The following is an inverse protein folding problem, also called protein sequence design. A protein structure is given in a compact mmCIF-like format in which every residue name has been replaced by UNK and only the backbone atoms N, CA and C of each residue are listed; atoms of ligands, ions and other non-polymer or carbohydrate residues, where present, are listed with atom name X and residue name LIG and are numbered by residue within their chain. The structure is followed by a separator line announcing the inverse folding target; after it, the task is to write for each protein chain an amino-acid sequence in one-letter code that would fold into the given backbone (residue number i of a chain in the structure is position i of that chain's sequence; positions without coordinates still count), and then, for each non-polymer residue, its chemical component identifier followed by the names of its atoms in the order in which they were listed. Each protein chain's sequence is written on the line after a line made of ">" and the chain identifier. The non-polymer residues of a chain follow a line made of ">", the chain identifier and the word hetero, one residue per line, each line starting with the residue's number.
data_IF_549919962416
#
_entry.id   IF_549919962416
#
_cell.length_a   1.000
_cell.length_b   1.000
_cell.length_c   1.000
_cell.angle_alpha   90.00
_cell.angle_beta   90.00
_cell.angle_gamma   90.00
#
_symmetry.space_group_name_H-M   'P 1'
#
loop_
_entity.id
_entity.type
_entity.pdbx_description
1 polymer ?
#
# COMPACT_ATOMS: atom_id res chain seq x y z
N UNK A 1 18.05 0.72 22.78
CA UNK A 1 19.71 0.46 21.83
C UNK A 1 20.19 -0.20 22.55
N UNK A 2 21.13 0.07 23.23
CA UNK A 2 21.55 -0.55 24.37
C UNK A 2 21.13 -1.97 24.90
N UNK A 3 20.25 -1.56 25.43
CA UNK A 3 19.52 -2.64 26.35
C UNK A 3 18.90 -3.94 25.07
N UNK A 4 18.74 -3.62 23.78
CA UNK A 4 18.10 -4.32 22.48
C UNK A 4 19.25 -5.23 21.82
N UNK A 5 20.25 -4.02 22.16
CA UNK A 5 21.57 -4.92 21.52
C UNK A 5 22.36 -5.80 22.29
N UNK A 6 21.95 -6.05 23.82
CA UNK A 6 22.55 -6.62 24.63
C UNK A 6 21.43 -7.61 24.54
N UNK A 7 20.09 -7.62 24.60
CA UNK A 7 19.68 -8.94 24.65
C UNK A 7 19.61 -9.38 22.99
N UNK A 8 19.83 -8.93 22.07
CA UNK A 8 20.63 -9.55 20.60
C UNK A 8 22.05 -10.40 20.24
N UNK A 9 22.42 -10.79 21.39
CA UNK A 9 24.06 -10.50 21.59
C UNK A 9 24.21 -12.07 21.32
N UNK A 10 22.30 -12.99 21.79
CA UNK A 10 22.64 -14.21 21.72
C UNK A 10 21.82 -14.66 20.76
N UNK A 11 21.52 -13.84 19.63
CA UNK A 11 20.87 -13.97 18.43
C UNK A 11 21.74 -12.38 17.54
N UNK A 12 22.66 -13.54 17.08
CA UNK A 12 23.94 -12.74 16.07
C UNK A 12 23.48 -12.33 14.63
N UNK A 13 22.02 -13.48 13.94
CA UNK A 13 21.60 -12.79 13.19
C UNK A 13 20.26 -11.75 12.93
N UNK A 14 20.28 -11.47 14.31
CA UNK A 14 19.47 -10.80 14.44
C UNK A 14 19.90 -9.06 14.59
N UNK A 15 21.42 -9.14 15.01
CA UNK A 15 22.52 -7.84 15.67
C UNK A 15 22.82 -7.94 13.93
N UNK A 16 23.05 -9.04 13.26
CA UNK A 16 23.10 -8.46 11.67
C UNK A 16 22.01 -7.82 11.12
N UNK A 17 20.67 -8.07 11.29
CA UNK A 17 19.58 -7.52 10.54
C UNK A 17 19.27 -6.36 10.80
N UNK A 18 19.50 -5.86 12.61
CA UNK A 18 19.85 -4.21 12.83
C UNK A 18 20.72 -3.47 12.64
N UNK A 19 21.89 -3.98 12.14
CA UNK A 19 22.88 -2.98 11.86
C UNK A 19 22.47 -3.13 10.32
N UNK A 20 21.91 -3.67 9.72
CA UNK A 20 21.46 -3.78 7.80
C UNK A 20 20.78 -2.44 8.02
N UNK A 21 19.46 -2.63 8.95
CA UNK A 21 18.45 -1.79 8.97
C UNK A 21 19.33 -0.48 9.12
N UNK A 22 19.96 -0.11 10.81
CA UNK A 22 20.87 0.68 10.55
C UNK A 22 21.63 1.64 9.56
N UNK A 23 21.97 0.72 8.99
CA UNK A 23 22.78 1.45 7.52
C UNK A 23 22.20 1.65 6.72
N UNK A 24 20.83 0.95 6.21
CA UNK A 24 19.67 1.14 5.41
C UNK A 24 19.20 2.41 5.49
N UNK A 25 18.53 2.92 6.91
CA UNK A 25 17.85 3.68 7.72
C UNK A 25 19.04 5.42 7.24
N UNK A 26 20.00 4.84 7.07
CA UNK A 26 21.31 6.09 7.00
C UNK A 26 21.23 6.32 5.83
N UNK A 27 21.48 5.41 5.14
CA UNK A 27 21.31 6.00 3.53
C UNK A 27 19.41 6.29 2.61
N UNK A 28 18.52 6.17 3.48
CA UNK A 28 17.42 6.65 3.44
C UNK A 28 17.38 8.22 3.61
N UNK A 29 18.25 8.87 4.99
CA UNK A 29 18.22 10.20 5.54
C UNK A 29 19.44 10.78 4.43
N UNK A 30 19.76 10.19 3.41
CA UNK A 30 20.59 10.70 2.59
C UNK A 30 20.24 11.84 1.43
N UNK A 31 18.65 11.37 1.04
CA UNK A 31 18.04 12.22 0.22
C UNK A 31 16.63 13.33 0.61
N UNK A 32 17.64 14.34 1.79
CA UNK A 32 16.55 15.69 2.41
C UNK A 32 16.10 16.29 1.11
N UNK A 33 16.53 16.38 0.18
CA UNK A 33 15.70 16.97 -0.89
C UNK A 33 14.15 16.55 -1.32
N UNK A 34 13.61 17.88 -1.80
CA UNK A 34 12.45 17.48 -2.03
C UNK A 34 12.38 16.50 -3.14
N UNK A 35 11.27 15.51 -3.78
CA UNK A 35 11.22 14.67 -4.75
C UNK A 35 11.25 15.98 -6.35
N UNK A 36 10.96 16.67 -6.55
CA UNK A 36 11.04 17.99 -7.03
C UNK A 36 12.12 18.10 -7.82
N UNK A 37 13.14 17.96 -6.52
CA UNK A 37 14.81 18.76 -7.15
C UNK A 37 14.94 16.97 -8.02
N UNK A 38 14.89 16.12 -6.82
CA UNK A 38 15.49 14.57 -7.19
C UNK A 38 15.37 14.37 -8.24
N UNK A 39 14.11 14.49 -8.86
CA UNK A 39 13.33 14.07 -10.44
C UNK A 39 14.58 14.50 -12.00
N UNK A 40 15.20 15.85 -11.18
CA UNK A 40 15.58 16.17 -12.41
C UNK A 40 17.48 15.65 -12.27
N UNK A 41 17.76 15.08 -11.11
CA UNK A 41 19.15 14.90 -11.04
C UNK A 41 19.05 13.58 -11.14
N UNK A 42 18.45 12.77 -10.49
CA UNK A 42 18.49 11.42 -10.49
C UNK A 42 17.94 10.34 -11.76
N UNK A 43 19.05 9.43 -12.24
CA UNK A 43 18.55 8.15 -13.24
C UNK A 43 17.17 7.81 -12.75
N UNK A 44 16.45 7.32 -13.92
CA UNK A 44 14.86 6.60 -13.78
C UNK A 44 15.07 5.88 -12.50
N UNK A 45 15.82 4.30 -12.38
CA UNK A 45 15.52 4.03 -11.44
C UNK A 45 15.97 4.58 -10.28
N UNK A 46 16.92 5.40 -9.80
CA UNK A 46 16.98 5.95 -8.87
C UNK A 46 16.57 6.90 -8.26
N UNK A 47 15.51 7.07 -9.48
CA UNK A 47 14.45 8.59 -8.82
C UNK A 47 13.19 7.32 -8.18
N UNK A 48 13.07 6.11 -8.61
CA UNK A 48 11.70 5.09 -7.98
C UNK A 48 11.90 4.90 -6.77
N UNK A 49 13.97 4.75 -6.14
CA UNK A 49 14.07 4.68 -5.01
C UNK A 49 13.72 5.53 -4.02
N UNK A 50 14.11 6.74 -4.26
CA UNK A 50 13.75 7.91 -3.81
C UNK A 50 12.37 8.37 -3.49
N UNK A 51 11.25 8.14 -4.49
CA UNK A 51 9.87 8.18 -4.31
C UNK A 51 9.45 7.13 -3.29
N UNK A 52 10.02 5.84 -3.31
CA UNK A 52 9.57 4.80 -2.63
C UNK A 52 10.02 5.46 -0.78
N UNK A 53 10.74 6.07 -0.96
CA UNK A 53 11.55 6.40 0.59
C UNK A 53 10.43 7.67 1.02
N UNK A 54 9.88 8.20 0.09
CA UNK A 54 9.46 9.70 0.25
C UNK A 54 7.99 8.95 0.67
N UNK A 55 7.39 7.86 -0.43
CA UNK A 55 5.59 7.84 -0.36
C UNK A 55 5.71 6.63 0.67
N UNK A 56 6.83 6.21 1.15
CA UNK A 56 6.44 4.91 2.44
C UNK A 56 7.94 4.62 3.26
N UNK A 57 7.68 5.29 4.24
CA UNK A 57 9.16 4.78 4.81
C UNK A 57 9.27 3.71 5.30
N UNK A 58 7.89 2.99 5.68
CA UNK A 58 7.80 1.62 6.51
C UNK A 58 7.97 0.61 5.22
N UNK A 59 7.12 0.54 4.72
CA UNK A 59 7.97 -0.54 3.28
C UNK A 59 9.05 -0.35 2.29
N UNK A 60 9.47 0.76 2.30
CA UNK A 60 10.92 1.11 1.63
C UNK A 60 12.07 0.25 2.45
N UNK A 61 12.03 0.22 3.97
CA UNK A 61 12.79 -0.57 4.38
C UNK A 61 12.93 -2.31 4.22
N UNK A 62 11.57 -2.15 4.73
CA UNK A 62 11.12 -4.06 3.91
C UNK A 62 12.01 -4.09 2.24
N UNK A 63 11.10 -3.35 1.87
CA UNK A 63 11.72 -3.50 0.11
C UNK A 63 12.87 -3.86 0.01
N UNK A 64 13.60 -2.74 0.98
CA UNK A 64 15.44 -2.59 0.33
C UNK A 64 16.15 -4.47 1.07
N UNK A 65 15.40 -4.95 1.77
CA UNK A 65 16.27 -5.80 2.69
C UNK A 65 15.86 -7.47 0.94
N UNK A 66 14.67 -7.14 0.25
CA UNK A 66 14.57 -8.52 -0.73
C UNK A 66 15.72 -8.97 -1.55
N UNK A 67 16.10 -9.67 -1.73
CA UNK A 67 16.87 -10.23 -3.02
C UNK A 67 16.94 -9.39 -4.17
N UNK A 68 17.83 -9.38 -4.51
CA UNK A 68 18.02 -7.99 -5.36
C UNK A 68 17.22 -8.72 -7.17
N UNK A 69 16.71 -9.92 -7.20
CA UNK A 69 16.07 -10.02 -8.29
C UNK A 69 14.59 -9.25 -7.75
N UNK A 70 13.90 -9.15 -6.94
CA UNK A 70 12.52 -8.96 -6.23
C UNK A 70 12.62 -7.45 -5.86
N UNK A 71 13.93 -7.01 -5.36
CA UNK A 71 14.22 -5.42 -5.21
C UNK A 71 13.16 -4.48 -6.24
N UNK A 72 13.54 -4.39 -7.43
CA UNK A 72 12.76 -3.49 -8.43
C UNK A 72 11.94 -4.18 -9.16
N UNK A 73 11.30 -5.25 -9.26
CA UNK A 73 9.59 -5.38 -9.30
C UNK A 73 8.37 -4.96 -8.28
N UNK A 74 9.53 -4.89 -6.81
CA UNK A 74 8.23 -4.88 -5.76
C UNK A 74 8.50 -3.57 -5.45
N UNK A 75 9.64 -2.64 -5.84
CA UNK A 75 9.36 -1.26 -5.53
C UNK A 75 8.82 -0.46 -6.92
N UNK A 76 8.71 -1.13 -8.14
CA UNK A 76 8.16 -0.79 -9.17
C UNK A 76 6.40 -0.87 -8.81
N UNK A 77 5.75 -2.77 -8.22
CA UNK A 77 4.95 -3.02 -8.04
C UNK A 77 4.37 -1.56 -6.74
N UNK A 78 5.14 -1.59 -5.98
CA UNK A 78 4.48 -0.70 -5.07
C UNK A 78 4.26 0.88 -5.13
N UNK A 79 5.04 1.30 -6.18
CA UNK A 79 5.03 2.63 -6.75
C UNK A 79 3.59 2.58 -8.24
N UNK A 80 3.78 1.90 -8.42
CA UNK A 80 2.65 2.11 -9.64
C UNK A 80 1.28 1.88 -9.15
N UNK A 81 0.66 0.69 -8.03
CA UNK A 81 -0.18 0.92 -7.11
C UNK A 81 -0.30 1.97 -6.04
N UNK A 82 0.53 2.96 -6.12
CA UNK A 82 0.31 4.22 -4.79
C UNK A 82 0.21 5.15 -5.57
N UNK A 83 0.31 5.20 -7.02
CA UNK A 83 0.30 6.30 -7.83
C UNK A 83 -1.55 5.81 -8.18
N UNK A 84 -2.21 4.58 -8.49
CA UNK A 84 -2.80 4.13 -8.74
C UNK A 84 -4.28 4.81 -7.26
N UNK A 85 -3.80 4.61 -6.02
CA UNK A 85 -4.39 4.97 -4.73
C UNK A 85 -4.33 6.72 -4.71
N UNK A 86 -3.00 7.46 -5.02
CA UNK A 86 -3.42 8.70 -5.52
C UNK A 86 -4.23 9.41 -6.06
N UNK A 87 -4.95 8.13 -7.26
CA UNK A 87 -6.11 8.85 -8.05
C UNK A 87 -7.30 8.28 -7.61
N UNK A 88 -7.25 7.36 -6.34
CA UNK A 88 -8.59 7.41 -5.97
C UNK A 88 -9.05 7.82 -4.83
N UNK A 89 -7.93 8.50 -4.13
CA UNK A 89 -8.27 9.23 -3.05
C UNK A 89 -8.20 10.58 -3.20
N UNK A 90 -7.65 11.32 -3.91
CA UNK A 90 -8.33 12.49 -4.50
C UNK A 90 -9.50 12.65 -4.56
N UNK A 91 -10.06 13.61 -3.13
CA UNK A 91 -11.62 14.14 -3.52
C UNK A 91 -12.03 15.22 -3.87
N UNK A 92 -11.02 15.74 -4.86
CA UNK A 92 -11.55 17.06 -5.37
C UNK A 92 -10.86 16.48 -7.21
N UNK A 93 -10.22 15.33 -7.04
CA UNK A 93 -10.30 14.94 -8.76
C UNK A 93 -12.26 14.48 -8.67
N UNK A 94 -12.57 14.86 -9.89
CA UNK A 94 -14.12 14.88 -10.47
C UNK A 94 -13.99 13.46 -10.70
N UNK A 95 -15.10 12.75 -10.20
CA UNK A 95 -15.80 11.45 -10.20
C UNK A 95 -16.16 11.02 -11.67
N UNK A 96 -16.31 12.13 -12.69
CA UNK A 96 -16.78 11.33 -14.11
C UNK A 96 -15.16 11.09 -14.59
N UNK A 97 -14.04 12.02 -14.58
CA UNK A 97 -12.90 11.68 -15.01
C UNK A 97 -11.88 10.46 -14.25
N UNK A 98 -12.54 10.37 -13.08
CA UNK A 98 -11.78 9.57 -12.00
C UNK A 98 -11.90 7.63 -12.39
N UNK A 99 -13.21 7.82 -12.68
CA UNK A 99 -13.92 6.63 -12.48
C UNK A 99 -13.46 5.74 -13.99
N UNK A 100 -13.16 6.11 -15.31
CA UNK A 100 -12.58 5.74 -16.52
C UNK A 100 -10.72 5.41 -16.34
N UNK A 101 -10.31 6.56 -15.80
CA UNK A 101 -9.03 6.34 -15.36
C UNK A 101 -8.50 5.55 -14.47
N UNK A 102 -9.50 5.18 -13.50
CA UNK A 102 -9.02 3.97 -12.47
C UNK A 102 -9.13 2.38 -12.84
N UNK A 103 -10.25 2.26 -13.95
CA UNK A 103 -10.31 1.31 -14.46
C UNK A 103 -9.50 1.33 -15.85
N UNK A 104 -9.00 1.96 -15.80
CA UNK A 104 -7.79 2.36 -17.19
C UNK A 104 -5.79 2.22 -16.99
N UNK A 105 -5.86 2.25 -15.64
CA UNK A 105 -4.49 2.75 -15.31
C UNK A 105 -3.80 2.05 -15.54
N UNK A 106 -3.83 0.44 -15.75
CA UNK A 106 -3.29 -0.68 -16.23
C UNK A 106 -2.68 -0.37 -17.47
N UNK A 107 -3.39 0.16 -18.53
CA UNK A 107 -2.93 0.30 -19.87
C UNK A 107 -1.67 1.48 -19.57
N UNK A 108 -1.44 2.49 -18.76
CA UNK A 108 -0.81 3.74 -18.81
C UNK A 108 0.68 3.08 -18.01
N UNK A 109 1.03 2.30 -17.55
CA UNK A 109 1.76 1.97 -16.25
C UNK A 109 2.92 1.48 -16.80
N UNK A 110 3.49 1.43 -18.45
CA UNK A 110 4.43 1.25 -19.02
C UNK A 110 4.42 2.47 -20.17
N UNK A 111 3.57 3.49 -20.14
CA UNK A 111 3.21 4.51 -21.36
C UNK A 111 4.31 5.74 -20.20
N UNK A 112 5.27 6.23 -20.85
CA UNK A 112 6.48 7.24 -20.94
C UNK A 112 5.78 8.25 -21.13
N UNK A 113 4.53 8.52 -21.80
CA UNK A 113 3.92 9.83 -21.76
C UNK A 113 3.35 10.22 -20.84
N UNK A 114 2.32 9.10 -20.51
CA UNK A 114 1.57 9.31 -19.44
C UNK A 114 1.82 10.05 -18.03
N UNK A 115 1.45 10.93 -17.52
CA UNK A 115 1.68 11.86 -16.08
C UNK A 115 0.16 12.50 -15.99
N UNK A 116 0.26 12.87 -14.44
CA UNK A 116 -0.80 13.83 -14.05
C UNK A 116 -0.18 14.69 -13.26
N UNK A 117 -0.71 16.12 -13.21
CA UNK A 117 -0.25 17.30 -12.86
C UNK A 117 -1.85 17.71 -11.48
N UNK A 118 -1.23 17.74 -10.29
CA UNK A 118 -1.49 18.83 -8.78
C UNK A 118 -2.80 17.58 -8.96
N UNK A 119 -2.29 16.36 -9.23
CA UNK A 119 -3.45 15.38 -8.38
C UNK A 119 -2.47 14.29 -6.79
N UNK A 120 -3.73 14.37 -5.74
CA UNK A 120 -3.00 13.84 -4.93
C UNK A 120 -2.93 14.45 -3.47
N UNK A 121 -3.07 14.42 -2.18
CA UNK A 121 -2.84 14.83 -1.28
C UNK A 121 -1.63 15.91 -0.60
N UNK A 122 -0.59 14.99 -0.94
CA UNK A 122 0.77 15.46 -0.27
C UNK A 122 1.74 16.24 -1.68
N UNK A 123 2.51 16.63 -1.23
CA UNK A 123 3.33 17.19 -2.23
C UNK A 123 4.55 16.20 -3.16
N UNK A 124 4.56 14.77 -2.43
CA UNK A 124 5.69 13.94 -3.18
C UNK A 124 4.44 13.12 -3.65
N UNK A 125 3.07 12.80 -3.35
CA UNK A 125 2.61 12.19 -4.11
C UNK A 125 1.84 12.73 -5.70
N UNK A 126 1.90 14.18 -5.40
CA UNK A 126 1.77 15.28 -6.63
C UNK A 126 2.91 14.64 -7.56
N UNK A 127 3.94 14.91 -6.55
CA UNK A 127 5.64 14.38 -8.04
C UNK A 127 5.51 13.32 -8.13
N UNK A 128 5.26 11.97 -8.12
CA UNK A 128 5.28 10.64 -8.42
C UNK A 128 4.31 11.13 -9.35
N UNK A 129 3.26 11.48 -9.61
CA UNK A 129 2.16 11.20 -10.97
C UNK A 129 2.85 12.40 -11.99
N UNK A 130 3.63 13.34 -11.43
CA UNK A 130 3.89 14.63 -12.46
C UNK A 130 5.30 13.69 -13.18
N UNK A 131 5.99 13.12 -12.10
CA UNK A 131 7.28 12.06 -12.89
C UNK A 131 7.00 10.37 -13.34
N UNK A 132 5.90 10.19 -13.49
CA UNK A 132 5.30 8.96 -13.58
C UNK A 132 6.37 8.54 -14.66
N UNK A 133 6.75 9.41 -15.80
CA UNK A 133 7.58 8.78 -17.21
C UNK A 133 8.54 8.07 -16.88
N UNK A 134 9.30 8.09 -15.24
CA UNK A 134 10.16 7.53 -14.82
C UNK A 134 10.39 6.28 -14.26
N UNK A 135 9.18 5.88 -14.14
CA UNK A 135 8.37 4.64 -13.09
C UNK A 135 8.44 4.01 -14.61
N UNK A 136 7.73 4.38 -15.43
CA UNK A 136 7.26 3.59 -16.35
C UNK A 136 8.27 3.10 -17.87
N UNK A 137 9.55 4.02 -17.82
CA UNK A 137 10.48 3.59 -18.03
C UNK A 137 11.43 1.97 -17.53
N UNK A 138 11.53 2.58 -16.17
CA UNK A 138 11.88 1.65 -15.21
C UNK A 138 10.78 -0.17 -15.61
N UNK A 139 10.20 0.33 -15.22
CA UNK A 139 8.89 -0.77 -15.45
C UNK A 139 9.12 -1.47 -16.97
N UNK A 140 8.83 -0.65 -18.21
CA UNK A 140 9.37 -1.52 -19.09
C UNK A 140 10.78 -2.30 -19.43
N UNK A 141 11.78 -2.06 -18.66
CA UNK A 141 13.04 -2.90 -18.62
C UNK A 141 12.67 -4.48 -17.55
N UNK A 142 12.04 -4.45 -16.68
CA UNK A 142 11.60 -5.73 -16.11
C UNK A 142 11.73 -6.67 -17.05
N UNK A 143 11.63 -8.23 -16.47
CA UNK A 143 11.07 -9.23 -16.89
C UNK A 143 9.55 -9.24 -17.89
N UNK A 144 9.12 -9.52 -18.25
CA UNK A 144 8.04 -9.59 -18.91
C UNK A 144 6.98 -10.30 -18.23
N UNK A 145 7.16 -11.69 -17.46
CA UNK A 145 6.53 -12.54 -16.32
C UNK A 145 6.49 -11.08 -15.28
N UNK A 146 7.11 -10.15 -14.85
CA UNK A 146 6.74 -9.36 -13.79
C UNK A 146 6.49 -8.43 -13.78
N UNK A 147 5.99 -7.48 -15.11
CA UNK A 147 5.19 -6.95 -15.51
C UNK A 147 3.82 -7.87 -16.23
N UNK A 148 3.60 -8.75 -16.32
CA UNK A 148 2.18 -9.21 -16.34
C UNK A 148 1.67 -9.29 -15.00
N UNK A 149 2.48 -9.35 -14.06
CA UNK A 149 1.64 -9.79 -12.35
C UNK A 149 1.45 -8.34 -12.03
N UNK A 150 2.50 -7.48 -12.37
CA UNK A 150 2.45 -6.44 -12.39
C UNK A 150 0.80 -5.17 -12.94
N UNK A 151 0.85 -6.20 -13.93
CA UNK A 151 -0.44 -5.47 -14.72
C UNK A 151 -1.97 -5.89 -14.39
N UNK A 152 -1.87 -7.44 -14.38
CA UNK A 152 -2.79 -8.05 -14.04
C UNK A 152 -3.50 -7.43 -12.20
N UNK A 153 -2.52 -6.90 -11.84
CA UNK A 153 -2.86 -6.92 -10.16
C UNK A 153 -3.76 -4.90 -10.39
N UNK A 154 -2.35 -4.34 -11.27
CA UNK A 154 -3.32 -3.31 -11.33
C UNK A 154 -4.91 -2.70 -11.97
N UNK A 155 -5.03 -3.71 -12.66
CA UNK A 155 -6.33 -3.82 -13.33
C UNK A 155 -7.13 -4.10 -12.55
N UNK A 156 -7.66 -5.41 -11.78
CA UNK A 156 -8.31 -5.93 -10.66
C UNK A 156 -8.31 -4.73 -9.55
N UNK A 157 -7.49 -4.20 -8.96
CA UNK A 157 -7.69 -3.56 -7.75
C UNK A 157 -7.85 -1.83 -8.40
N UNK A 158 -7.91 -1.24 -9.70
CA UNK A 158 -8.57 -0.67 -10.20
C UNK A 158 -9.71 -0.42 -10.88
N UNK A 159 -10.01 -1.92 -11.23
CA UNK A 159 -11.68 -2.01 -10.93
C UNK A 159 -12.55 -1.82 -9.68
N UNK A 160 -11.80 -2.19 -8.82
CA UNK A 160 -11.98 -2.73 -7.33
C UNK A 160 -12.86 -1.26 -6.75
N UNK A 161 -11.42 -0.65 -6.71
CA UNK A 161 -11.58 0.90 -6.32
C UNK A 161 -12.93 1.74 -7.50
N UNK A 162 -12.76 1.66 -8.49
CA UNK A 162 -13.67 2.53 -9.23
C UNK A 162 -15.32 1.87 -8.78
N UNK A 163 -15.58 0.37 -8.47
CA UNK A 163 -17.00 0.35 -7.95
C UNK A 163 -17.05 0.78 -6.48
N UNK A 164 -15.85 0.69 -5.81
CA UNK A 164 -15.54 1.50 -4.28
C UNK A 164 -16.17 3.07 -4.20
N UNK A 165 -15.75 3.70 -5.38
CA UNK A 165 -15.71 5.19 -5.34
C UNK A 165 -17.04 5.76 -5.30
N UNK A 166 -17.75 5.07 -5.44
CA UNK A 166 -19.40 5.28 -5.89
C UNK A 166 -20.15 4.50 -4.69
N UNK A 167 -19.38 3.99 -4.15
CA UNK A 167 -20.45 2.69 -3.33
C UNK A 167 -19.58 2.95 -1.78
N UNK A 168 -20.80 3.28 -1.03
CA UNK A 168 -20.30 3.16 0.95
C UNK A 168 -20.08 1.76 0.60
N UNK A 169 -18.81 1.47 1.88
CA UNK A 169 -19.12 0.18 2.80
C UNK A 169 -20.16 0.06 3.63
N UNK A 170 -21.14 -0.46 3.31
CA UNK A 170 -22.19 -0.91 4.53
C UNK A 170 -21.73 -1.90 5.44
N UNK A 171 -21.66 -3.30 4.83
CA UNK A 171 -21.52 -4.32 5.14
C UNK A 171 -20.44 -4.94 5.56
N UNK A 172 -20.37 -5.81 6.28
CA UNK A 172 -19.09 -6.62 6.78
C UNK A 172 -17.98 -7.74 5.55
N UNK A 173 -19.18 -7.56 4.79
CA UNK A 173 -18.65 -8.31 3.39
C UNK A 173 -18.10 -7.37 2.35
N UNK A 174 -18.73 -6.53 2.33
CA UNK A 174 -18.53 -4.94 1.77
C UNK A 174 -16.98 -4.64 2.55
N UNK A 175 -16.73 -4.93 3.30
CA UNK A 175 -15.92 -3.82 4.35
C UNK A 175 -14.63 -5.58 3.87
N UNK A 176 -15.00 -6.70 3.92
CA UNK A 176 -13.97 -7.48 3.21
C UNK A 176 -13.54 -7.38 1.35
N UNK A 177 -14.66 -7.07 1.01
CA UNK A 177 -14.69 -7.13 -0.37
C UNK A 177 -13.73 -5.50 -1.01
N UNK A 178 -13.70 -4.56 -0.31
CA UNK A 178 -12.90 -3.60 -0.66
C UNK A 178 -11.64 -3.87 -0.09
N UNK A 179 -11.30 -4.06 1.19
CA UNK A 179 -10.19 -4.60 1.43
C UNK A 179 -9.37 -5.79 0.71
N UNK A 180 -9.84 -6.49 0.13
CA UNK A 180 -9.56 -7.48 -1.09
C UNK A 180 -9.11 -7.02 -2.14
N UNK A 181 -9.73 -5.74 -2.69
CA UNK A 181 -9.45 -5.40 -3.71
C UNK A 181 -7.98 -4.13 -3.74
N UNK A 182 -7.60 -3.49 -2.54
CA UNK A 182 -7.02 -2.55 -2.05
C UNK A 182 -5.66 -3.31 -1.28
N UNK A 183 -6.08 -4.13 -1.23
CA UNK A 183 -4.89 -4.91 -0.27
C UNK A 183 -4.37 -6.40 -0.52
N UNK A 184 -5.68 -7.36 -0.47
CA UNK A 184 -5.70 -8.36 -0.94
C UNK A 184 -4.79 -9.07 -2.07
N UNK A 185 -5.44 -8.05 -3.19
CA UNK A 185 -4.46 -8.50 -4.41
C UNK A 185 -3.37 -7.93 -4.31
N UNK A 186 -3.03 -7.02 -3.52
CA UNK A 186 -1.35 -6.78 -3.20
C UNK A 186 -0.47 -8.16 -2.66
N UNK A 187 -1.26 -8.94 -1.71
CA UNK A 187 -0.84 -10.30 -1.32
C UNK A 187 -0.61 -11.01 -2.49
N UNK A 188 -1.81 -11.16 -3.23
CA UNK A 188 -1.53 -12.29 -4.55
C UNK A 188 -0.56 -12.21 -5.15
N UNK A 189 -0.36 -10.19 -5.33
CA UNK A 189 0.66 -9.97 -6.67
C UNK A 189 1.93 -10.21 -5.97
N UNK A 190 2.36 -9.97 -4.84
CA UNK A 190 3.30 -10.48 -4.20
C UNK A 190 4.12 -12.28 -4.07
N UNK A 191 2.73 -13.13 -3.95
CA UNK A 191 3.11 -14.45 -4.13
C UNK A 191 3.25 -14.62 -5.17
N UNK A 192 2.74 -13.84 -6.05
CA UNK A 192 3.49 -14.08 -7.86
C UNK A 192 4.42 -13.82 -8.21
N UNK A 193 5.35 -12.27 -7.70
CA UNK A 193 5.76 -12.29 -7.91
C UNK A 193 7.32 -12.75 -7.07
N UNK A 194 6.92 -13.72 -6.03
CA UNK A 194 7.84 -14.15 -5.07
C UNK A 194 8.31 -15.63 -6.00
N UNK A 195 7.17 -16.51 -6.72
CA UNK A 195 7.00 -17.77 -7.77
C UNK A 195 7.56 -17.68 -8.67
N UNK A 196 7.04 -16.64 -9.85
CA UNK A 196 7.76 -15.75 -10.95
C UNK A 196 9.97 -15.79 -10.43
N UNK A 197 10.18 -15.03 -9.61
CA UNK A 197 11.21 -14.86 -9.22
C UNK A 197 12.26 -16.31 -9.23
N UNK A 198 11.39 -16.98 -8.78
CA UNK A 198 12.39 -18.96 -8.26
C UNK A 198 12.85 -18.85 -6.96
N UNK A 199 12.11 -17.28 -6.19
CA UNK A 199 12.59 -18.00 -4.47
C UNK A 199 11.62 -18.64 -3.95
N UNK A 200 10.38 -18.75 -4.30
CA UNK A 200 9.37 -19.82 -3.93
C UNK A 200 8.74 -20.38 -4.85
N UNK A 201 7.95 -21.53 -4.80
CA UNK A 201 7.41 -22.46 -5.10
C UNK A 201 5.96 -22.00 -6.12
N UNK A 202 6.24 -22.24 -6.94
CA UNK A 202 4.44 -21.64 -7.97
C UNK A 202 3.42 -22.07 -7.41
N UNK A 203 3.73 -23.32 -6.11
CA UNK A 203 2.46 -23.73 -5.10
C UNK A 203 1.43 -22.04 -4.18
N UNK A 204 2.75 -21.54 -4.12
CA UNK A 204 2.55 -20.30 -3.06
C UNK A 204 1.30 -19.49 -4.23
N UNK A 205 0.99 -19.64 -5.61
CA UNK A 205 0.34 -18.82 -6.42
C UNK A 205 -0.99 -18.97 -5.88
N UNK A 206 -1.40 -20.37 -5.66
CA UNK A 206 -2.84 -21.12 -5.71
C UNK A 206 -2.95 -20.82 -4.09
N UNK A 207 -2.29 -20.39 -2.68
CA UNK A 207 -2.61 -19.92 -1.85
C UNK A 207 -3.23 -18.67 -1.89
N UNK A 208 -4.33 -18.59 -2.80
CA UNK A 208 -5.14 -17.04 -3.12
C UNK A 208 -6.07 -16.68 -1.76
N UNK A 209 -6.10 -17.94 -0.67
CA UNK A 209 -6.87 -17.08 0.70
C UNK A 209 -5.60 -17.06 1.56
N UNK A 210 -4.38 -17.41 2.16
CA UNK A 210 -3.70 -16.45 2.99
C UNK A 210 -3.12 -15.55 2.21
N UNK A 211 -2.80 -15.54 0.76
CA UNK A 211 -2.21 -14.37 0.61
C UNK A 211 -3.31 -12.74 0.65
N UNK A 212 -4.50 -13.62 0.39
CA UNK A 212 -5.47 -12.08 0.53
C UNK A 212 -5.77 -11.68 2.06
N UNK A 213 -5.80 -12.70 2.68
CA UNK A 213 -5.91 -12.51 4.64
C UNK A 213 -4.72 -11.93 5.35
N UNK A 214 -3.27 -11.88 4.49
CA UNK A 214 -2.21 -11.20 4.92
C UNK A 214 -2.59 -9.87 4.79
N UNK A 215 -3.07 -9.40 3.08
CA UNK A 215 -3.37 -8.10 2.61
C UNK A 215 -4.44 -7.89 3.51
N UNK A 216 -5.86 -8.13 4.01
CA UNK A 216 -6.75 -8.24 4.28
C UNK A 216 -6.33 -7.83 6.07
N UNK A 217 -5.39 -8.62 7.18
CA UNK A 217 -4.88 -8.45 8.33
C UNK A 217 -4.16 -7.05 8.24
N UNK A 218 -3.17 -6.05 7.22
CA UNK A 218 -2.82 -4.97 7.07
C UNK A 218 -3.78 -3.81 7.10
N UNK A 219 -4.62 -3.75 5.78
CA UNK A 219 -5.39 -3.15 5.78
C UNK A 219 -6.66 -2.39 6.64
N UNK A 220 -7.14 -3.32 7.32
CA UNK A 220 -7.98 -3.49 8.27
C UNK A 220 -7.11 -2.89 9.34
N UNK A 221 -5.98 -3.34 9.76
CA UNK A 221 -5.17 -2.30 11.17
C UNK A 221 -4.62 -0.94 10.52
N UNK A 222 -4.68 -0.92 9.49
CA UNK A 222 -4.54 0.06 9.04
C UNK A 222 -5.56 1.16 9.10
N UNK A 223 -7.22 0.86 8.07
CA UNK A 223 -7.95 1.25 8.95
C UNK A 223 -8.83 2.01 10.03
N UNK A 224 -8.66 0.77 11.18
CA UNK A 224 -8.75 1.11 12.40
C UNK A 224 -7.82 2.23 13.15
N UNK A 225 -6.69 2.37 12.87
CA UNK A 225 -5.82 3.28 13.22
C UNK A 225 -5.64 4.83 12.64
N UNK A 226 -6.05 4.53 11.46
CA UNK A 226 -6.06 6.13 10.68
C UNK A 226 -7.50 7.12 10.74
N UNK A 227 -8.61 6.26 11.06
CA UNK A 227 -10.02 6.80 11.17
C UNK A 227 -9.45 8.41 11.88
N UNK A 228 -8.71 8.97 12.58
CA UNK A 228 -9.52 9.96 12.70
C UNK A 228 -8.65 11.13 11.29
N UNK A 229 -7.96 10.57 11.10
CA UNK A 229 -7.21 11.50 9.43
C UNK A 229 -7.82 11.18 8.59
N UNK A 230 -8.68 9.73 8.25
CA UNK A 230 -9.37 9.45 7.12
C UNK A 230 -10.95 10.13 6.95
N UNK A 231 -11.27 10.95 7.95
CA UNK A 231 -12.57 11.43 9.26
C UNK A 231 -12.12 12.88 8.08
N UNK A 232 -10.93 13.52 8.38
CA UNK A 232 -10.93 14.90 8.42
C UNK A 232 -10.66 14.71 6.69
N UNK A 233 -10.09 13.69 6.05
CA UNK A 233 -10.23 13.80 4.59
C UNK A 233 -11.82 13.84 4.16
N UNK A 234 -12.65 13.60 4.62
CA UNK A 234 -13.76 12.67 4.16
C UNK A 234 -14.15 11.49 3.69
N UNK A 235 -13.16 10.91 4.30
CA UNK A 235 -13.37 9.55 3.95
C UNK A 235 -13.92 8.19 5.41
N UNK A 236 -14.55 7.33 4.85
CA UNK A 236 -14.90 6.84 5.68
C UNK A 236 -15.12 5.31 5.41
N UNK A 237 -13.94 4.27 6.10
CA UNK A 237 -14.16 3.08 6.27
C UNK A 237 -14.53 2.01 6.78
N UNK A 238 -14.90 2.19 7.25
CA UNK A 238 -15.80 1.51 8.94
C UNK A 238 -17.07 0.83 8.47
N UNK A 239 -17.44 -0.29 8.41
CA UNK A 239 -18.76 -0.82 7.93
C UNK A 239 -19.37 -0.03 8.60
N UNK A 240 -21.04 -0.44 7.93
CA UNK A 240 -21.69 1.15 8.53
C UNK A 240 -22.70 -0.34 9.51
N UNK A 241 -22.66 -1.68 9.01
CA UNK A 241 -23.00 -2.44 10.03
C UNK A 241 -22.66 -2.89 11.64
N UNK A 242 -20.79 -2.68 11.66
CA UNK A 242 -20.95 -2.57 13.08
C UNK A 242 -20.74 -1.30 13.78
N UNK A 243 -20.59 0.04 13.32
CA UNK A 243 -20.25 1.08 13.95
C UNK A 243 -21.62 1.84 13.98
N UNK A 244 -22.87 1.81 13.40
CA UNK A 244 -23.98 1.97 13.75
C UNK A 244 -24.84 1.53 15.12
N UNK A 245 -24.11 0.51 15.42
CA UNK A 245 -24.60 -0.40 16.45
C UNK A 245 -24.21 0.18 17.07
N UNK A 246 -23.12 1.23 17.76
CA UNK A 246 -22.76 1.93 18.67
C UNK A 246 -23.05 3.88 18.56
N UNK A 247 -23.33 4.23 17.96
CA UNK A 247 -23.45 5.45 17.17
C UNK A 247 -24.51 5.93 16.57
N UNK A 248 -25.10 6.91 16.20
CA UNK A 248 -25.97 7.34 15.61
C UNK A 248 -25.13 8.35 14.48
N UNK A 249 -23.55 8.81 14.80
CA UNK A 249 -23.20 9.44 13.70
C UNK A 249 -21.90 9.38 13.83
N UNK A 250 -21.03 8.86 12.37
CA UNK A 250 -19.72 8.06 12.20
C UNK A 250 -18.82 9.24 13.29
N UNK A 251 -18.44 10.83 13.27
CA UNK A 251 -17.70 11.66 13.86
C UNK A 251 -17.85 11.45 15.12
N UNK A 252 -19.09 10.61 15.92
CA UNK A 252 -18.94 10.73 17.48
C UNK A 252 -17.87 9.38 17.82
N UNK A 253 -16.88 9.44 17.16
CA UNK A 253 -16.03 8.26 17.52
C UNK A 253 -14.35 9.16 17.61
N UNK A 254 -14.89 10.19 16.88
CA UNK A 254 -13.35 11.61 17.18
C UNK A 254 -13.92 12.52 18.37
N UNK A 255 -15.23 12.59 18.29
CA UNK A 255 -15.66 13.66 19.28
C UNK A 255 -15.56 13.56 20.81
N UNK A 256 -15.88 11.61 20.66
CA UNK A 256 -15.66 10.95 22.15
C UNK A 256 -14.92 9.45 22.02
N UNK A 257 -13.83 9.90 22.15
CA UNK A 257 -12.67 8.52 21.36
C UNK A 257 -12.65 7.45 22.44
N UNK A 258 -13.03 7.97 24.19
CA UNK A 258 -12.68 7.38 25.34
C UNK A 258 -13.96 6.85 26.13
N UNK A 259 -15.15 6.87 25.16
CA UNK A 259 -16.49 6.82 25.74
C UNK A 259 -16.76 5.27 25.30
N UNK A 260 -17.17 4.27 26.27
CA UNK A 260 -17.47 3.00 26.52
C UNK A 260 -18.17 2.58 25.25
N UNK A 261 -18.68 3.10 24.24
CA UNK A 261 -19.33 2.80 22.93
C UNK A 261 -18.47 3.12 22.19
N UNK A 262 -17.67 4.08 22.26
CA UNK A 262 -16.15 4.66 20.83
C UNK A 262 -15.00 3.04 21.55
N UNK A 263 -14.92 2.97 22.52
CA UNK A 263 -14.21 1.37 22.86
C UNK A 263 -14.59 0.69 22.51
N UNK A 264 -15.97 0.16 22.71
CA UNK A 264 -16.50 -0.91 21.85
C UNK A 264 -16.76 -1.19 20.69
N UNK A 265 -16.93 -0.39 19.84
CA UNK A 265 -16.75 0.17 18.67
C UNK A 265 -15.58 -0.67 17.97
N UNK A 266 -14.33 0.21 18.15
CA UNK A 266 -13.16 0.07 18.19
C UNK A 266 -12.96 -1.67 18.48
N UNK A 267 -12.87 -2.31 19.07
CA UNK A 267 -12.88 -3.72 20.02
C UNK A 267 -13.74 -4.82 18.83
N UNK A 268 -14.88 -4.30 18.48
CA UNK A 268 -15.18 -5.12 17.16
C UNK A 268 -14.49 -4.98 16.12
N UNK A 269 -14.12 -3.89 15.43
CA UNK A 269 -13.66 -3.89 14.70
C UNK A 269 -11.94 -4.08 14.78
N UNK A 270 -11.54 -4.58 15.88
CA UNK A 270 -10.28 -5.25 16.26
C UNK A 270 -10.25 -6.69 15.91
N UNK A 271 -11.59 -7.03 16.56
CA UNK A 271 -11.40 -8.77 16.86
C UNK A 271 -12.03 -9.19 15.15
N UNK A 272 -12.81 -8.35 14.14
CA UNK A 272 -12.95 -8.70 13.02
C UNK A 272 -11.52 -8.62 12.41
N UNK A 273 -10.55 -7.76 13.10
CA UNK A 273 -9.27 -8.04 11.64
C UNK A 273 -8.43 -8.99 12.66
N UNK A 274 -8.57 -9.17 13.86
CA UNK A 274 -7.93 -10.53 14.38
C UNK A 274 -8.02 -12.00 13.99
N UNK A 275 -9.39 -12.53 13.20
CA UNK A 275 -10.01 -13.63 12.93
C UNK A 275 -8.85 -14.18 11.31
N UNK A 276 -7.73 -13.15 10.96
CA UNK A 276 -6.82 -13.05 9.56
C UNK A 276 -5.67 -13.66 10.38
N UNK A 277 -5.24 -13.64 11.78
CA UNK A 277 -4.14 -14.09 11.97
C UNK A 277 -3.47 -15.25 11.50
N UNK A 278 -4.83 -16.43 11.91
CA UNK A 278 -4.59 -18.09 11.88
C UNK A 278 -3.68 -18.00 10.63
N UNK A 279 -4.32 -17.16 9.58
CA UNK A 279 -3.79 -17.33 8.01
C UNK A 279 -2.53 -16.58 8.08
N UNK A 280 -2.33 -15.61 8.42
CA UNK A 280 -0.90 -15.42 8.46
C UNK A 280 0.29 -15.63 9.39
N UNK A 281 -0.16 -16.62 9.90
CA UNK A 281 1.23 -17.49 10.56
C UNK A 281 1.46 -19.00 9.78
N UNK A 282 0.06 -19.67 8.88
CA UNK A 282 0.31 -20.51 8.61
C UNK A 282 1.23 -21.02 7.35
#
# INVERSE_FOLDING_TARGET
>A
MLKDIYASVIHPRELVAMLKVKLSSKEQNRHHEPLSKLALQLSDKAFCYASLNKVSRSFALVIQQLPDKLKDPVCLFYLILRALDTLEDDMKFDTEEKLPLLRNFYQYIGDEKWYMKDVGDTHDYRMLLTHYPKIARVFQTLDPAYQDVISDITKKMGNGMADFSVKKVCTLEEYDQYCHYVAGLVGMGLSDLFAVSGYENDALREELRISNSMGLFLQKTNIIRDYHEDLFLGRSFWPAEIWTQYASHFDRFANAPESPDSLACLNHLVLDTLRHIPDCIN
#
